data_IF_958632984972
#
_entry.id   IF_958632984972
#
_cell.length_a   1.000
_cell.length_b   1.000
_cell.length_c   1.000
_cell.angle_alpha   90.00
_cell.angle_beta   90.00
_cell.angle_gamma   90.00
#
_symmetry.space_group_name_H-M   'P 1'
#
loop_
_entity.id
_entity.type
_entity.pdbx_description
1 polymer ?
#
# COMPACT_ATOMS: atom_id res chain seq x y z
N UNK A 1 -18.29 -11.45 -8.48
CA UNK A 1 -18.07 -10.05 -8.72
C UNK A 1 -16.27 -9.47 -7.98
N UNK A 2 -15.53 -9.52 -8.27
CA UNK A 2 -14.08 -8.63 -7.31
C UNK A 2 -14.39 -7.54 -6.55
N UNK A 3 -14.33 -7.34 -5.58
CA UNK A 3 -14.52 -6.05 -5.06
C UNK A 3 -13.72 -5.08 -5.66
N UNK A 4 -14.14 -3.83 -5.78
CA UNK A 4 -12.89 -2.71 -5.91
C UNK A 4 -11.83 -2.64 -5.03
N UNK A 5 -11.23 -2.11 -5.17
CA UNK A 5 -9.89 -1.84 -4.49
C UNK A 5 -9.67 -1.05 -3.81
N UNK A 6 -9.42 -0.54 -2.32
CA UNK A 6 -9.03 0.48 -1.51
C UNK A 6 -8.63 1.82 -2.72
N UNK A 7 -9.08 2.79 -2.79
CA UNK A 7 -8.85 3.85 -3.47
C UNK A 7 -8.63 5.25 -2.14
N UNK A 8 -7.55 6.30 -2.32
CA UNK A 8 -7.53 7.05 -1.94
C UNK A 8 -6.87 8.22 -2.83
N UNK A 9 -7.67 9.73 -2.61
CA UNK A 9 -7.64 10.77 -3.03
C UNK A 9 -6.28 11.71 -2.82
N UNK A 10 -5.58 12.12 -3.73
CA UNK A 10 -4.31 12.74 -3.02
C UNK A 10 -4.55 14.16 -4.16
N UNK A 11 -3.53 15.26 -3.42
CA UNK A 11 -3.22 16.26 -4.68
C UNK A 11 -1.75 16.26 -4.30
N UNK A 12 -1.18 16.87 -5.64
CA UNK A 12 0.35 17.00 -5.79
C UNK A 12 0.58 18.37 -5.22
N UNK A 13 1.46 18.44 -4.65
CA UNK A 13 1.58 19.53 -3.69
C UNK A 13 3.36 20.14 -3.81
N UNK A 14 3.18 21.50 -4.20
CA UNK A 14 4.36 22.14 -4.17
C UNK A 14 5.89 21.68 -4.02
N UNK A 15 5.65 21.38 -3.00
CA UNK A 15 6.78 20.90 -2.25
C UNK A 15 7.63 19.38 -2.71
N UNK A 16 6.43 18.53 -3.64
CA UNK A 16 6.65 17.71 -3.83
C UNK A 16 7.50 17.50 -5.42
N UNK A 17 7.25 18.29 -6.04
CA UNK A 17 7.70 18.48 -7.06
C UNK A 17 9.39 18.69 -7.53
N UNK A 18 9.91 18.02 -8.69
CA UNK A 18 11.38 18.57 -8.88
C UNK A 18 11.22 19.94 -9.92
N UNK A 19 12.81 19.99 -10.34
CA UNK A 19 13.34 21.17 -11.29
C UNK A 19 12.43 20.94 -12.30
N UNK A 20 11.99 19.61 -13.05
CA UNK A 20 11.01 20.05 -14.14
C UNK A 20 9.35 19.81 -14.10
N UNK A 21 9.18 20.54 -12.45
CA UNK A 21 7.77 20.35 -11.88
C UNK A 21 7.27 19.03 -11.97
N UNK A 22 7.74 17.61 -11.81
CA UNK A 22 7.02 16.80 -12.01
C UNK A 22 7.52 16.21 -10.56
N UNK A 23 6.58 15.37 -10.37
CA UNK A 23 6.01 14.67 -8.62
C UNK A 23 7.39 13.98 -9.14
N UNK A 24 8.21 14.26 -7.69
CA UNK A 24 9.47 13.53 -7.11
C UNK A 24 9.55 12.24 -7.56
N UNK A 25 10.54 11.45 -7.62
CA UNK A 25 10.38 9.84 -7.75
C UNK A 25 10.28 9.40 -6.62
N UNK A 26 10.85 9.84 -5.05
CA UNK A 26 11.07 9.74 -3.53
C UNK A 26 8.70 9.94 -3.55
N UNK A 27 8.32 10.79 -4.43
CA UNK A 27 7.22 11.10 -3.93
C UNK A 27 5.88 9.57 -4.27
N UNK A 28 6.47 9.24 -5.42
CA UNK A 28 5.37 7.89 -5.31
C UNK A 28 5.55 6.86 -4.33
N UNK A 29 6.78 6.35 -4.16
CA UNK A 29 6.98 5.57 -2.79
C UNK A 29 6.25 6.20 -1.67
N UNK A 30 6.08 7.46 -0.76
CA UNK A 30 5.38 8.17 -0.41
C UNK A 30 4.00 7.87 -0.63
N UNK A 31 3.61 8.09 -1.23
CA UNK A 31 1.96 7.97 -1.54
C UNK A 31 1.84 6.66 -1.85
N UNK A 32 2.11 5.53 -2.52
CA UNK A 32 2.08 4.41 -2.46
C UNK A 32 1.76 3.56 -1.01
N UNK A 33 2.56 4.38 0.05
CA UNK A 33 3.01 3.91 1.77
C UNK A 33 1.73 4.49 2.39
N UNK A 34 1.30 5.81 2.26
CA UNK A 34 0.35 6.50 2.79
C UNK A 34 -0.88 5.88 2.54
N UNK A 35 -0.97 5.51 0.97
CA UNK A 35 -2.15 4.91 0.55
C UNK A 35 -2.65 3.35 1.72
N UNK A 36 -1.21 2.66 1.54
CA UNK A 36 -1.20 1.10 2.21
C UNK A 36 -2.02 1.42 3.88
N UNK A 37 -0.99 2.07 4.44
CA UNK A 37 -1.48 2.77 5.62
C UNK A 37 -3.25 3.05 6.17
N UNK A 38 -3.68 4.24 5.08
CA UNK A 38 -4.73 4.40 4.93
C UNK A 38 -5.63 2.96 4.98
N UNK A 39 -5.17 2.75 3.70
CA UNK A 39 -6.44 0.86 3.48
C UNK A 39 -6.36 0.43 4.96
N UNK A 40 -5.05 -0.14 5.73
CA UNK A 40 -5.24 -0.75 6.87
C UNK A 40 -6.07 -0.32 7.92
N UNK A 41 -6.16 1.27 8.01
CA UNK A 41 -6.93 1.91 8.87
C UNK A 41 -8.64 1.47 8.55
N UNK A 42 -8.40 1.63 7.47
CA UNK A 42 -10.19 1.10 6.64
C UNK A 42 -10.78 -0.14 6.95
N UNK A 43 -9.73 -1.09 7.06
CA UNK A 43 -9.79 -2.04 7.41
C UNK A 43 -9.90 -2.47 8.50
N UNK A 44 -9.55 -1.42 9.97
CA UNK A 44 -9.58 -1.70 11.15
C UNK A 44 -8.04 -2.31 12.11
N UNK A 45 -7.34 -2.20 11.27
CA UNK A 45 -5.98 -3.10 11.32
C UNK A 45 -5.06 -1.74 12.16
N UNK A 46 -4.70 -1.89 13.33
CA UNK A 46 -3.91 -1.00 14.16
C UNK A 46 -1.97 -1.37 13.93
N UNK A 47 -1.89 -0.40 12.96
CA UNK A 47 0.01 -0.82 12.67
C UNK A 47 0.32 -0.61 14.17
N UNK A 48 -0.12 0.46 15.22
CA UNK A 48 0.68 0.64 16.30
C UNK A 48 0.15 -0.57 17.75
N UNK A 49 -0.96 -1.11 17.31
CA UNK A 49 -1.31 -2.10 18.16
C UNK A 49 -0.03 -3.47 17.75
N UNK A 50 0.36 -3.77 16.10
CA UNK A 50 1.31 -4.21 15.42
C UNK A 50 2.04 -4.50 15.88
N UNK A 51 2.86 -3.54 15.90
CA UNK A 51 4.42 -2.91 16.48
C UNK A 51 4.08 -3.21 17.67
N UNK A 52 3.00 -3.05 18.63
CA UNK A 52 3.02 -3.24 20.26
C UNK A 52 3.46 -4.82 20.45
N UNK A 53 2.52 -5.85 19.37
CA UNK A 53 2.95 -6.98 19.49
C UNK A 53 4.09 -7.40 18.78
N UNK A 54 4.57 -6.93 18.86
CA UNK A 54 5.98 -7.19 18.23
C UNK A 54 6.55 -7.55 16.89
N UNK A 55 5.02 -6.89 15.82
CA UNK A 55 4.68 -7.52 14.31
C UNK A 55 5.28 -6.20 13.58
N UNK A 56 6.63 -5.82 12.65
CA UNK A 56 6.37 -4.89 11.84
C UNK A 56 6.44 -5.14 10.20
N UNK A 57 5.42 -4.13 9.86
CA UNK A 57 5.29 -4.13 7.90
C UNK A 57 6.62 -4.18 7.35
N UNK A 58 7.22 -5.13 6.24
CA UNK A 58 8.68 -5.00 5.91
C UNK A 58 8.43 -4.90 4.04
N UNK A 59 8.89 -3.94 3.55
CA UNK A 59 8.94 -4.25 1.93
C UNK A 59 10.40 -4.68 1.71
N UNK A 60 10.29 -5.90 1.26
CA UNK A 60 11.59 -6.61 0.66
C UNK A 60 11.85 -6.21 -0.74
N UNK A 61 10.75 -5.64 -1.94
CA UNK A 61 11.00 -5.48 -3.28
C UNK A 61 10.34 -4.29 -3.32
N UNK A 62 10.70 -3.77 -3.99
CA UNK A 62 9.62 -2.29 -4.75
C UNK A 62 10.04 -2.76 -6.11
N UNK A 63 8.82 -2.58 -6.88
CA UNK A 63 8.84 -1.75 -8.96
C UNK A 63 8.29 -0.77 -8.95
N UNK A 64 8.98 0.34 -9.69
CA UNK A 64 8.10 1.67 -9.45
C UNK A 64 8.26 1.32 -11.51
N UNK A 65 6.82 1.90 -12.21
CA UNK A 65 6.86 1.86 -13.44
C UNK A 65 5.94 3.49 -13.46
N UNK A 66 6.74 4.61 -14.24
CA UNK A 66 5.87 5.57 -14.52
C UNK A 66 5.67 5.82 -16.05
N UNK A 67 4.61 6.06 -16.52
CA UNK A 67 3.88 6.13 -17.50
C UNK A 67 3.66 7.56 -17.98
N UNK A 68 2.56 8.37 -17.01
CA UNK A 68 2.98 9.92 -17.15
C UNK A 68 3.13 10.30 -16.05
N UNK A 69 3.66 11.80 -16.39
CA UNK A 69 4.35 12.86 -15.75
C UNK A 69 2.60 12.87 -14.68
N UNK A 70 3.41 13.64 -13.10
CA UNK A 70 2.55 13.90 -12.42
C UNK A 70 2.80 15.28 -11.89
N UNK A 71 2.01 16.38 -12.32
CA UNK A 71 2.21 17.86 -12.13
C UNK A 71 1.93 18.30 -10.82
N UNK A 72 2.45 19.52 -10.28
CA UNK A 72 1.82 19.94 -9.27
C UNK A 72 0.34 20.86 -9.11
N UNK A 73 -0.29 20.33 -8.40
CA UNK A 73 -1.70 20.73 -8.33
C UNK A 73 -2.75 19.60 -8.98
N UNK A 74 -1.96 18.63 -9.61
CA UNK A 74 -2.87 17.13 -10.28
C UNK A 74 -3.34 16.47 -8.74
N UNK A 75 -4.96 16.04 -9.10
CA UNK A 75 -5.16 14.79 -8.37
C UNK A 75 -5.20 13.64 -8.76
N UNK A 76 -4.92 12.80 -7.64
CA UNK A 76 -4.32 11.43 -8.38
C UNK A 76 -5.19 10.85 -7.03
N UNK A 77 -5.89 9.52 -7.50
CA UNK A 77 -6.19 8.29 -6.99
C UNK A 77 -5.46 7.38 -6.89
N UNK A 78 -5.58 7.13 -6.13
CA UNK A 78 -4.12 5.53 -5.37
C UNK A 78 -4.71 4.61 -5.00
N UNK A 79 -4.69 3.52 -6.12
CA UNK A 79 -5.32 2.48 -5.35
C UNK A 79 -4.63 1.37 -4.83
N UNK A 80 -4.63 0.50 -4.16
CA UNK A 80 -4.30 -0.40 -2.93
C UNK A 80 -4.86 -1.72 -2.72
N UNK A 81 -4.12 -2.54 -3.89
CA UNK A 81 -4.66 -4.17 -3.73
C UNK A 81 -3.95 -5.18 -3.15
N UNK A 82 -4.14 -6.14 -2.89
CA UNK A 82 -3.06 -7.36 -1.84
C UNK A 82 -3.71 -8.15 -2.04
N UNK A 83 -2.44 -8.86 -2.44
CA UNK A 83 -2.29 -10.26 -3.20
C UNK A 83 -1.29 -11.22 -2.31
N UNK A 84 -2.39 -12.57 -1.74
CA UNK A 84 -1.85 -12.98 -0.93
C UNK A 84 -1.37 -14.81 -1.42
N UNK A 85 -0.13 -15.39 -1.16
CA UNK A 85 0.43 -16.58 -1.51
C UNK A 85 0.20 -17.60 -0.55
N UNK A 86 0.99 -18.63 -0.88
CA UNK A 86 1.24 -19.54 0.55
C UNK A 86 2.38 -19.44 1.57
N UNK A 87 3.09 -18.21 1.22
CA UNK A 87 4.53 -18.05 1.97
C UNK A 87 3.90 -17.25 2.79
N UNK A 88 5.84 -16.81 3.16
CA UNK A 88 5.74 -15.56 3.89
C UNK A 88 5.88 -14.29 3.59
N UNK A 89 5.71 -13.77 2.56
CA UNK A 89 5.64 -12.89 1.74
C UNK A 89 4.42 -12.65 1.12
N UNK A 90 3.56 -11.26 0.81
CA UNK A 90 2.40 -10.97 0.25
C UNK A 90 2.97 -10.13 -0.47
N UNK A 91 2.51 -9.57 -1.80
CA UNK A 91 2.11 -8.46 -2.53
C UNK A 91 1.38 -7.77 -2.33
N UNK A 92 1.59 -6.23 -2.83
CA UNK A 92 0.41 -5.22 -2.42
C UNK A 92 0.74 -4.13 -3.77
N UNK A 93 -0.20 -4.01 -4.57
CA UNK A 93 -0.37 -3.52 -5.83
C UNK A 93 -1.13 -2.08 -5.71
N UNK A 94 0.24 -0.44 -6.19
CA UNK A 94 -0.73 0.36 -6.06
C UNK A 94 -0.93 1.35 -7.67
N UNK A 95 -1.91 1.54 -7.86
CA UNK A 95 -1.74 2.20 -9.65
C UNK A 95 -1.97 3.39 -8.90
N UNK A 96 -1.72 4.59 -9.89
CA UNK A 96 -1.87 6.38 -9.75
C UNK A 96 -2.20 6.93 -10.56
N UNK A 97 -3.80 6.92 -10.65
CA UNK A 97 -4.51 7.03 -11.59
C UNK A 97 -4.90 9.27 -11.89
N UNK A 98 -4.31 9.87 -12.92
CA UNK A 98 -4.63 11.14 -12.80
C UNK A 98 -6.53 11.41 -12.85
N UNK A 99 -6.74 12.58 -12.76
CA UNK A 99 -8.49 12.63 -12.33
C UNK A 99 -8.67 12.93 -14.23
N UNK A 100 -7.68 12.71 -14.94
CA UNK A 100 -8.45 12.52 -16.42
C UNK A 100 -8.58 11.10 -16.63
N UNK A 101 -8.07 10.45 -16.26
CA UNK A 101 -8.14 8.85 -16.22
C UNK A 101 -7.11 8.23 -16.58
N UNK A 102 -5.87 8.81 -16.95
CA UNK A 102 -4.38 8.50 -17.03
C UNK A 102 -3.85 7.56 -16.16
N UNK A 103 -3.25 6.42 -16.43
CA UNK A 103 -2.14 5.86 -15.56
C UNK A 103 -1.07 6.11 -15.52
N UNK A 104 -0.86 7.31 -14.23
CA UNK A 104 0.63 7.74 -14.32
C UNK A 104 1.27 6.93 -13.99
N UNK A 105 1.50 6.11 -12.94
CA UNK A 105 2.61 5.23 -12.60
C UNK A 105 1.37 4.07 -11.93
N UNK A 106 2.82 2.60 -12.01
CA UNK A 106 2.46 1.99 -10.49
C UNK A 106 3.82 1.64 -9.66
N UNK A 107 2.98 1.04 -8.27
CA UNK A 107 4.32 0.75 -7.67
C UNK A 107 3.94 -0.64 -6.71
N UNK A 108 4.72 -1.50 -6.90
CA UNK A 108 4.34 -2.84 -6.70
C UNK A 108 5.34 -3.43 -5.53
N UNK A 109 4.93 -3.75 -4.59
CA UNK A 109 5.80 -4.44 -3.26
C UNK A 109 5.98 -5.67 -3.15
N UNK A 110 7.07 -6.67 -3.16
CA UNK A 110 6.99 -7.45 -2.40
C UNK A 110 6.75 -7.27 -1.01
N UNK A 111 6.50 -7.62 -0.27
CA UNK A 111 6.40 -7.55 1.83
C UNK A 111 6.04 -8.57 2.67
N UNK A 112 6.76 -8.69 3.89
CA UNK A 112 6.45 -9.56 4.91
C UNK A 112 5.67 -8.74 6.43
N UNK A 113 5.77 -9.73 7.15
CA UNK A 113 5.29 -9.19 8.81
C UNK A 113 7.04 -9.70 8.87
N UNK A 114 7.40 -8.71 9.66
CA UNK A 114 9.15 -8.71 10.89
C UNK A 114 8.61 -9.24 11.82
N UNK A 115 9.16 -10.68 12.74
CA UNK A 115 9.13 -10.78 14.36
C UNK A 115 10.22 -10.01 14.45
N UNK A 116 9.73 -8.61 15.28
CA UNK A 116 10.62 -7.77 15.71
C UNK A 116 11.64 -8.48 16.74
N UNK A 117 11.61 -9.39 17.90
CA UNK A 117 12.91 -10.22 18.53
C UNK A 117 12.93 -11.52 17.62
N UNK A 118 12.68 -12.08 16.89
CA UNK A 118 13.43 -13.21 16.42
C UNK A 118 14.36 -12.54 14.69
N UNK A 119 13.79 -11.32 14.68
CA UNK A 119 14.45 -11.43 13.09
C UNK A 119 14.25 -11.89 12.26
N UNK A 120 12.80 -12.30 11.92
CA UNK A 120 12.76 -13.00 10.74
C UNK A 120 11.11 -12.97 10.71
N UNK A 121 10.31 -13.45 9.39
CA UNK A 121 9.06 -13.57 8.78
C UNK A 121 8.64 -14.24 9.52
N UNK A 122 6.85 -13.99 9.89
CA UNK A 122 6.37 -14.51 10.70
C UNK A 122 6.01 -15.48 9.14
N UNK A 123 5.60 -17.04 9.89
CA UNK A 123 5.17 -17.75 8.88
C UNK A 123 3.56 -17.69 8.16
N UNK A 124 2.89 -16.28 8.45
CA UNK A 124 1.04 -16.84 7.60
C UNK A 124 0.98 -15.14 8.37
N UNK A 125 1.43 -14.63 7.36
CA UNK A 125 0.85 -12.80 7.62
C UNK A 125 -0.89 -12.82 7.16
N UNK A 126 -1.05 -13.33 6.26
CA UNK A 126 -2.40 -13.36 6.01
C UNK A 126 -3.42 -13.35 7.39
N UNK A 127 -2.85 -14.86 7.84
CA UNK A 127 -3.72 -14.69 9.43
C UNK A 127 -3.60 -13.35 9.80
N UNK A 128 -2.14 -13.26 10.28
CA UNK A 128 -1.74 -12.10 11.24
C UNK A 128 -3.02 -10.72 11.32
N UNK A 129 -2.64 -10.37 9.59
CA UNK A 129 -3.66 -9.23 9.50
C UNK A 129 -4.94 -9.34 9.33
N UNK A 130 -5.69 -10.31 9.01
CA UNK A 130 -6.96 -10.79 8.39
C UNK A 130 -7.81 -11.35 9.99
N UNK A 131 -6.67 -11.63 11.46
CA UNK A 131 -7.77 -11.69 12.20
C UNK A 131 -7.71 -10.49 13.24
N UNK A 132 -6.69 -9.28 12.51
CA UNK A 132 -7.20 -8.24 13.44
C UNK A 132 -8.15 -7.29 12.77
N UNK A 133 -8.27 -7.55 11.19
CA UNK A 133 -9.23 -6.21 10.42
C UNK A 133 -10.68 -6.98 10.80
N UNK A 134 -11.51 -5.12 10.90
CA UNK A 134 -12.87 -5.31 11.45
C UNK A 134 -13.67 -5.65 9.95
N UNK A 135 -12.93 -5.52 8.65
CA UNK A 135 -13.08 -5.44 7.57
C UNK A 135 -11.82 -6.02 6.89
N UNK A 136 -11.82 -7.64 6.54
CA UNK A 136 -11.02 -8.17 5.73
C UNK A 136 -10.80 -8.12 4.43
N UNK A 137 -11.98 -7.73 4.03
CA UNK A 137 -12.26 -7.72 2.04
C UNK A 137 -11.31 -6.43 1.99
N UNK A 138 -11.36 -5.82 2.56
CA UNK A 138 -10.19 -4.34 2.16
C UNK A 138 -8.96 -4.40 2.22
N UNK A 139 -7.85 -6.17 2.48
CA UNK A 139 -7.06 -6.45 2.28
C UNK A 139 -6.92 -8.00 1.47
N UNK A 140 -7.86 -7.53 1.22
CA UNK A 140 -8.50 -9.07 -0.26
C UNK A 140 -8.22 -10.43 0.94
N UNK A 141 -8.52 -10.52 1.63
CA UNK A 141 -8.92 -11.64 2.61
C UNK A 141 -10.42 -11.91 3.22
N UNK A 142 -10.50 -13.40 2.96
CA UNK A 142 -12.28 -13.74 3.68
C UNK A 142 -12.76 -13.09 5.14
N UNK A 143 -14.15 -12.90 4.91
CA UNK A 143 -14.47 -13.05 6.46
C UNK A 143 -13.64 -13.86 7.29
N UNK A 144 -13.61 -13.40 9.18
CA UNK A 144 -13.31 -14.21 10.08
C UNK A 144 -14.58 -14.65 10.47
N UNK A 145 -14.31 -16.43 10.62
CA UNK A 145 -15.04 -16.81 11.26
C UNK A 145 -16.48 -16.59 12.41
#
# INVERSE_FOLDING_TARGET
MNPEPFRLRMQVRVYEVDTQRHLSGACYVQYAEHSRFACMQAAGVSVRELLEDGIGPVNLQTTIRYHRELLMGDEVDISCMWIWGDGKTYRVEHELWRADGELAADVHYVSGLLDLRQRRLVPDPAHELGSRAQTPALLGLPPNP
#
